data_IF_757511350215
#
_entry.id   IF_757511350215
#
_cell.length_a   1.000
_cell.length_b   1.000
_cell.length_c   1.000
_cell.angle_alpha   90.00
_cell.angle_beta   90.00
_cell.angle_gamma   90.00
#
_symmetry.space_group_name_H-M   'P 1'
#
loop_
_entity.id
_entity.type
_entity.pdbx_description
1 polymer ?
#
# COMPACT_ATOMS: atom_id res chain seq x y z
N UNK A 1 19.69 -2.50 -6.48
CA UNK A 1 18.66 -2.13 -6.38
C UNK A 1 17.44 -3.29 -5.23
N UNK A 2 17.17 -2.71 -4.23
CA UNK A 2 16.38 -3.63 -3.59
C UNK A 2 14.89 -3.33 -3.14
N UNK A 3 13.77 -4.23 -3.34
CA UNK A 3 12.83 -3.83 -3.83
C UNK A 3 12.34 -4.93 -2.54
N UNK A 4 10.76 -4.47 -2.09
CA UNK A 4 9.91 -4.99 -0.74
C UNK A 4 8.39 -4.64 -1.73
N UNK A 5 7.49 -5.68 -1.23
CA UNK A 5 6.25 -5.74 -1.50
C UNK A 5 5.76 -5.84 -0.15
N UNK A 6 4.20 -4.90 -0.06
CA UNK A 6 3.35 -4.35 0.87
C UNK A 6 1.89 -4.79 -0.04
N UNK A 7 1.20 -6.13 0.63
CA UNK A 7 -0.49 -6.17 0.23
C UNK A 7 -1.27 -5.17 0.92
N UNK A 8 -2.15 -4.90 0.08
CA UNK A 8 -3.25 -4.22 0.62
C UNK A 8 -4.17 -5.44 1.39
N UNK A 9 -4.93 -4.99 2.66
CA UNK A 9 -5.45 -5.18 3.51
C UNK A 9 -7.00 -6.16 2.38
N UNK A 10 -7.55 -6.05 1.49
CA UNK A 10 -7.88 -6.46 0.72
C UNK A 10 -7.82 -7.34 0.27
N UNK A 11 -6.51 -7.40 -0.25
CA UNK A 11 -5.62 -8.35 -0.78
C UNK A 11 -5.50 -8.43 -2.44
N UNK A 12 -6.54 -7.15 -2.84
CA UNK A 12 -6.47 -6.74 -4.57
C UNK A 12 -5.41 -6.15 -4.80
N UNK A 13 -4.88 -5.35 -4.09
CA UNK A 13 -3.49 -5.04 -4.89
C UNK A 13 -2.40 -5.08 -4.05
N UNK A 14 -1.51 -4.91 -4.45
CA UNK A 14 0.08 -5.29 -3.84
C UNK A 14 1.03 -3.97 -4.32
N UNK A 15 1.53 -3.20 -3.24
CA UNK A 15 2.25 -2.45 -3.15
C UNK A 15 3.93 -2.76 -3.51
N UNK A 16 4.45 -2.50 -4.40
CA UNK A 16 5.47 -2.53 -5.01
C UNK A 16 6.41 -1.38 -4.43
N UNK A 17 7.70 -1.18 -3.55
CA UNK A 17 8.20 -0.52 -3.46
C UNK A 17 9.79 -0.88 -3.89
N UNK A 18 10.23 0.13 -4.88
CA UNK A 18 11.89 0.02 -4.73
C UNK A 18 12.58 1.15 -4.78
N UNK A 19 13.91 0.86 -4.15
CA UNK A 19 14.77 2.06 -3.47
C UNK A 19 15.88 1.50 -4.52
N UNK A 20 16.21 2.59 -4.87
CA UNK A 20 17.87 2.49 -5.86
C UNK A 20 18.80 3.45 -4.96
N UNK A 21 19.81 2.13 -4.69
CA UNK A 21 19.92 2.22 -3.91
C UNK A 21 21.53 3.74 -5.00
N UNK A 22 21.97 4.69 -4.63
CA UNK A 22 22.66 6.05 -5.34
C UNK A 22 21.45 7.16 -5.76
N UNK A 23 20.38 6.75 -5.54
CA UNK A 23 19.41 7.85 -6.06
C UNK A 23 18.19 8.74 -4.88
N UNK A 24 18.12 9.42 -4.67
CA UNK A 24 16.88 10.52 -4.12
C UNK A 24 15.70 9.78 -4.36
N UNK A 25 15.63 8.68 -5.23
CA UNK A 25 14.13 9.01 -5.79
C UNK A 25 13.90 7.27 -5.33
N UNK A 26 12.36 7.39 -4.05
CA UNK A 26 11.47 6.03 -4.37
C UNK A 26 10.64 5.59 -5.13
N UNK A 27 10.68 4.71 -6.04
CA UNK A 27 9.42 4.21 -7.12
C UNK A 27 8.33 3.46 -6.67
N UNK A 28 7.20 4.07 -6.23
CA UNK A 28 5.77 3.07 -6.18
C UNK A 28 5.24 2.41 -7.11
N UNK A 29 5.51 1.28 -7.10
CA UNK A 29 4.40 0.42 -8.19
C UNK A 29 3.35 -0.19 -7.64
N UNK A 30 1.89 0.09 -8.61
CA UNK A 30 0.63 -0.71 -7.99
C UNK A 30 0.24 -1.73 -8.53
N UNK A 31 0.26 -2.81 -8.43
CA UNK A 31 -0.29 -4.33 -9.24
C UNK A 31 -1.83 -4.42 -8.64
N UNK A 32 -2.79 -4.54 -9.99
CA UNK A 32 -3.99 -4.79 -9.24
C UNK A 32 -4.03 -6.54 -9.60
N UNK A 33 -4.55 -6.89 -8.83
CA UNK A 33 -4.64 -8.57 -8.88
C UNK A 33 -6.14 -8.82 -9.47
N UNK A 34 -6.38 -9.47 -10.59
CA UNK A 34 -7.23 -9.23 -11.25
C UNK A 34 -8.30 -10.97 -10.69
N UNK A 35 -9.43 -11.06 -10.08
CA UNK A 35 -10.35 -11.71 -9.59
C UNK A 35 -9.37 -11.70 -7.67
N UNK A 36 -9.84 -11.08 -7.01
CA UNK A 36 -9.75 -11.35 -5.48
C UNK A 36 -11.20 -11.11 -5.30
N UNK A 37 -11.19 -12.11 -4.50
CA UNK A 37 -13.14 -12.09 -3.53
C UNK A 37 -13.04 -11.06 -2.41
N UNK A 38 -13.53 -10.13 -2.55
CA UNK A 38 -13.22 -8.92 -1.13
C UNK A 38 -14.16 -9.53 -0.19
N UNK A 39 -13.50 -9.79 0.60
CA UNK A 39 -14.31 -9.89 2.30
C UNK A 39 -15.64 -9.06 2.38
N UNK A 40 -16.83 -9.22 2.92
CA UNK A 40 -17.72 -8.14 2.73
C UNK A 40 -17.42 -7.08 3.35
N UNK A 41 -16.85 -7.29 4.78
CA UNK A 41 -16.47 -6.04 5.40
C UNK A 41 -15.75 -4.72 4.40
N UNK A 42 -14.91 -4.92 3.64
CA UNK A 42 -14.14 -4.42 2.79
C UNK A 42 -14.97 -3.41 1.77
N UNK A 43 -16.05 -4.42 1.35
CA UNK A 43 -17.14 -3.64 0.12
C UNK A 43 -17.91 -3.06 0.86
N UNK A 44 -18.34 -3.52 2.59
CA UNK A 44 -19.24 -2.33 3.02
C UNK A 44 -18.06 -0.81 3.48
N UNK A 45 -17.17 -1.19 3.55
CA UNK A 45 -16.29 -0.08 3.94
C UNK A 45 -15.92 1.00 2.88
N UNK A 46 -15.80 0.28 1.00
CA UNK A 46 -16.01 0.80 0.06
C UNK A 46 -17.17 1.68 0.03
N UNK A 47 -18.74 1.20 0.07
CA UNK A 47 -19.67 1.49 -0.38
C UNK A 47 -20.02 2.86 0.76
N UNK A 48 -19.58 2.65 2.36
CA UNK A 48 -19.56 3.80 3.29
C UNK A 48 -18.20 5.15 2.98
N UNK A 49 -17.39 4.59 2.10
CA UNK A 49 -16.86 5.74 2.12
C UNK A 49 -17.48 7.04 0.77
N UNK A 50 -17.74 5.81 -0.63
CA UNK A 50 -18.73 6.91 -1.36
C UNK A 50 -19.75 7.49 -0.98
N UNK A 51 -20.69 6.33 -0.39
CA UNK A 51 -21.86 7.56 0.56
C UNK A 51 -21.25 9.00 1.55
N UNK A 52 -20.67 9.03 2.02
CA UNK A 52 -19.77 10.15 2.96
C UNK A 52 -18.75 10.73 2.46
N UNK A 53 -18.49 10.59 1.39
CA UNK A 53 -17.13 11.01 0.43
C UNK A 53 -17.36 11.46 -1.36
N UNK A 54 -18.56 11.20 -1.62
CA UNK A 54 -18.45 10.86 -3.40
C UNK A 54 -17.76 10.08 -3.73
N UNK A 55 -16.42 9.67 -3.34
CA UNK A 55 -15.13 9.24 -4.48
C UNK A 55 -15.22 7.90 -3.98
N UNK A 56 -14.65 6.68 -4.85
CA UNK A 56 -14.10 5.71 -4.48
C UNK A 56 -12.96 5.64 -3.89
N UNK A 57 -12.12 4.34 -3.49
CA UNK A 57 -10.49 4.44 -3.40
C UNK A 57 -9.21 4.57 -4.74
N UNK A 58 -9.94 4.81 -5.30
CA UNK A 58 -9.10 4.59 -7.15
C UNK A 58 -8.15 4.39 -6.84
N UNK A 59 -6.69 5.35 -6.19
CA UNK A 59 -5.58 5.09 -6.00
C UNK A 59 -5.15 5.10 -4.69
N UNK A 60 -5.53 4.46 -3.91
CA UNK A 60 -5.54 4.40 -2.50
C UNK A 60 -5.62 3.05 -1.40
N UNK A 61 -3.73 2.19 -1.57
CA UNK A 61 -3.76 1.37 -1.21
C UNK A 61 -4.34 1.31 0.61
N UNK A 62 -5.06 0.44 1.33
CA UNK A 62 -4.99 0.49 2.44
C UNK A 62 -4.37 -0.69 3.15
N UNK A 63 -2.98 -0.07 4.12
CA UNK A 63 -2.24 -1.32 4.81
C UNK A 63 -2.73 -1.70 5.81
N UNK A 64 -2.64 -2.95 6.51
CA UNK A 64 -2.09 -3.09 7.64
C UNK A 64 -1.29 -2.50 8.24
N UNK A 65 -1.49 -2.11 9.82
CA UNK A 65 -0.77 -0.92 11.01
C UNK A 65 0.73 -2.21 10.49
N UNK A 66 0.56 -2.89 10.83
CA UNK A 66 2.14 -4.08 10.49
C UNK A 66 2.74 -3.81 9.04
N UNK A 67 1.95 -3.87 8.12
CA UNK A 67 2.53 -3.57 6.82
C UNK A 67 3.23 -1.56 6.74
N UNK A 68 2.33 -1.21 7.55
CA UNK A 68 2.40 0.40 7.21
C UNK A 68 3.71 0.56 8.13
N UNK A 69 3.94 -0.07 9.40
CA UNK A 69 5.31 -0.03 9.99
C UNK A 69 6.40 -0.65 8.99
N UNK A 70 6.16 -1.67 9.01
CA UNK A 70 6.77 -2.00 8.28
C UNK A 70 7.74 -1.35 6.69
N UNK A 71 6.82 -0.69 6.04
CA UNK A 71 6.68 0.34 5.33
C UNK A 71 7.86 1.54 5.39
N UNK A 72 6.74 1.95 6.77
CA UNK A 72 7.81 3.34 7.41
C UNK A 72 9.40 2.96 7.58
N UNK A 73 9.80 1.55 8.12
CA UNK A 73 10.89 1.18 8.45
C UNK A 73 11.60 0.91 7.27
N UNK A 74 11.25 0.26 6.10
CA UNK A 74 11.51 0.23 4.98
C UNK A 74 12.43 1.33 4.59
N UNK A 75 11.20 2.61 4.63
CA UNK A 75 11.97 3.90 3.87
C UNK A 75 12.60 4.83 4.78
N UNK A 76 12.85 4.03 6.15
CA UNK A 76 13.54 5.33 6.95
C UNK A 76 14.95 4.62 7.05
N UNK A 77 15.35 3.63 7.14
CA UNK A 77 16.17 2.45 7.01
C UNK A 77 17.61 3.22 6.62
N UNK A 78 17.34 3.51 5.43
CA UNK A 78 18.72 4.15 4.49
C UNK A 78 19.10 5.48 5.31
N UNK A 79 18.25 5.99 5.84
CA UNK A 79 18.51 7.39 6.49
C UNK A 79 19.50 7.86 7.39
N UNK A 80 19.60 6.82 8.04
CA UNK A 80 19.95 6.21 9.94
C UNK A 80 19.11 6.94 10.90
N UNK A 81 17.92 6.87 10.30
CA UNK A 81 17.41 7.54 11.65
C UNK A 81 16.18 6.31 11.45
N UNK A 82 15.98 6.05 12.94
CA UNK A 82 15.34 4.99 13.69
C UNK A 82 14.00 5.48 13.79
N UNK A 83 13.09 4.63 13.07
CA UNK A 83 11.45 5.03 13.52
C UNK A 83 10.97 5.52 14.64
#
# INVERSE_FOLDING_TARGET
>A
MKAEWFDCVCYADSLRVDKNAGSDTVDFSIYSQPLVQYPLRFRLRYIWRIIVHGEPYGDQLILSREDADRLAYYLLSEKGESP
#
